data_IF_115333136038
#
_entry.id   IF_115333136038
#
_cell.length_a   1.000
_cell.length_b   1.000
_cell.length_c   1.000
_cell.angle_alpha   90.00
_cell.angle_beta   90.00
_cell.angle_gamma   90.00
#
_symmetry.space_group_name_H-M   'P 1'
#
loop_
_entity.id
_entity.type
_entity.pdbx_description
1 polymer ?
#
# COMPACT_ATOMS: atom_id res chain seq x y z
N UNK A 1 10.01 -9.91 -1.60
CA UNK A 1 8.85 -8.83 -2.09
C UNK A 1 9.16 -7.74 -2.19
N UNK A 2 9.25 -6.87 -3.02
CA UNK A 2 10.08 -6.19 -3.95
C UNK A 2 8.25 -4.91 -3.08
N UNK A 3 8.74 -3.74 -3.03
CA UNK A 3 7.78 -2.75 -2.94
C UNK A 3 7.72 -2.07 -3.94
N UNK A 4 6.99 -1.38 -4.33
CA UNK A 4 6.52 -0.05 -5.67
C UNK A 4 5.84 0.20 -5.19
N UNK A 5 6.24 1.89 -5.15
CA UNK A 5 5.44 2.71 -4.54
C UNK A 5 4.47 3.57 -6.14
N UNK A 6 4.74 3.07 -6.99
CA UNK A 6 3.95 3.56 -8.21
C UNK A 6 4.26 4.75 -8.34
N UNK A 7 3.75 5.32 -9.81
CA UNK A 7 4.22 6.34 -10.73
C UNK A 7 3.35 7.75 -9.79
N UNK A 8 2.55 8.03 -9.29
CA UNK A 8 1.97 9.09 -8.42
C UNK A 8 2.73 9.18 -7.54
N UNK A 9 3.77 8.61 -6.91
CA UNK A 9 4.69 9.01 -6.16
C UNK A 9 6.21 9.01 -6.51
N UNK A 10 6.23 8.99 -7.42
CA UNK A 10 7.81 8.98 -7.99
C UNK A 10 8.33 10.60 -8.33
N UNK A 11 7.50 11.36 -8.58
CA UNK A 11 7.64 12.93 -8.62
C UNK A 11 8.05 13.38 -7.81
N UNK A 12 7.98 12.47 -6.15
CA UNK A 12 8.45 13.42 -5.39
C UNK A 12 7.80 14.63 -4.85
N UNK A 13 7.42 15.44 -5.95
CA UNK A 13 6.84 16.74 -5.66
C UNK A 13 5.55 16.75 -6.05
N UNK A 14 4.54 16.99 -5.10
CA UNK A 14 3.15 17.29 -5.77
C UNK A 14 2.79 18.40 -5.01
N UNK A 15 1.18 18.95 -6.17
CA UNK A 15 0.96 20.77 -5.62
C UNK A 15 0.28 20.44 -4.54
N UNK A 16 0.22 21.53 -3.11
CA UNK A 16 -1.02 21.95 -2.49
C UNK A 16 -2.37 21.58 -2.71
N UNK A 17 -1.92 22.35 -3.76
CA UNK A 17 -3.96 22.56 -4.33
C UNK A 17 -4.39 21.32 -5.02
N UNK A 18 -3.92 20.60 -4.55
CA UNK A 18 -4.47 18.87 -5.07
C UNK A 18 -5.21 18.64 -4.24
N UNK A 19 -7.13 18.34 -4.48
CA UNK A 19 -7.94 18.22 -3.53
C UNK A 19 -7.40 16.82 -2.79
N UNK A 20 -7.10 16.08 -3.90
CA UNK A 20 -6.44 14.07 -3.59
C UNK A 20 -6.22 14.03 -4.30
N UNK A 21 -4.75 13.27 -3.73
CA UNK A 21 -3.69 12.29 -3.91
C UNK A 21 -3.88 10.99 -3.72
N UNK A 22 -3.61 10.25 -4.75
CA UNK A 22 -3.59 8.75 -4.76
C UNK A 22 -2.33 8.21 -4.29
N UNK A 23 -2.48 7.44 -3.24
CA UNK A 23 -1.29 7.16 -3.17
C UNK A 23 -1.59 5.57 -2.82
N UNK A 24 -0.74 4.59 -3.90
CA UNK A 24 -0.37 3.69 -4.21
C UNK A 24 0.98 2.46 -3.78
N UNK A 25 0.27 1.58 -3.28
CA UNK A 25 1.68 0.47 -3.01
C UNK A 25 1.67 -0.91 -3.83
N UNK A 26 2.49 -1.63 -4.27
CA UNK A 26 1.77 -2.78 -4.85
C UNK A 26 3.39 -3.54 -4.28
N UNK A 27 3.21 -4.85 -3.93
CA UNK A 27 3.92 -5.82 -3.59
C UNK A 27 4.56 -6.85 -4.86
N UNK A 28 5.49 -6.78 -5.24
CA UNK A 28 5.51 -7.55 -6.24
C UNK A 28 6.73 -9.15 -5.72
N UNK A 29 6.59 -10.06 -6.48
CA UNK A 29 7.45 -10.86 -6.21
C UNK A 29 7.65 -12.31 -7.49
N UNK A 30 9.55 -11.95 -7.75
CA UNK A 30 9.71 -12.73 -9.22
C UNK A 30 8.99 -14.15 -8.97
N UNK A 31 8.31 -13.95 -10.76
CA UNK A 31 7.73 -15.59 -10.70
C UNK A 31 8.69 -16.61 -10.47
N UNK A 32 10.14 -16.45 -11.22
CA UNK A 32 11.39 -17.12 -10.77
C UNK A 32 11.86 -17.84 -9.71
N UNK A 33 10.94 -17.17 -8.31
CA UNK A 33 11.87 -17.73 -7.20
C UNK A 33 11.01 -18.67 -6.85
N UNK A 34 11.50 -20.01 -6.59
CA UNK A 34 10.86 -20.87 -5.81
C UNK A 34 9.86 -20.83 -4.62
N UNK A 35 8.74 -21.72 -4.59
CA UNK A 35 8.52 -22.39 -5.50
C UNK A 35 7.53 -21.53 -6.42
N UNK A 36 7.50 -22.31 -7.90
CA UNK A 36 6.94 -21.73 -8.93
C UNK A 36 5.37 -21.61 -8.62
N UNK A 37 4.75 -20.20 -8.78
CA UNK A 37 3.51 -19.98 -8.08
C UNK A 37 3.11 -20.67 -9.12
N UNK A 38 1.68 -21.38 -9.10
CA UNK A 38 0.73 -22.15 -9.73
C UNK A 38 -0.09 -20.50 -10.25
N UNK A 39 -0.58 -20.20 -11.80
CA UNK A 39 -1.00 -19.05 -12.28
C UNK A 39 -2.36 -19.09 -11.39
N UNK A 40 -2.46 -19.69 -10.39
CA UNK A 40 -4.14 -19.74 -9.47
C UNK A 40 -3.76 -19.51 -7.99
N UNK A 41 -2.37 -19.69 -7.73
CA UNK A 41 -2.32 -19.66 -6.08
C UNK A 41 -2.68 -18.74 -5.48
N UNK A 42 -3.48 -18.26 -4.68
CA UNK A 42 -3.77 -17.19 -3.95
C UNK A 42 -2.07 -17.29 -3.37
N UNK A 43 -1.46 -16.35 -2.74
CA UNK A 43 -0.74 -16.09 -1.77
C UNK A 43 -0.43 -17.44 -0.04
N UNK A 44 0.34 -17.95 -0.41
CA UNK A 44 0.42 -18.94 0.67
C UNK A 44 0.05 -18.59 2.00
N UNK A 45 -0.94 -18.74 2.40
CA UNK A 45 -1.43 -18.20 4.01
C UNK A 45 -2.46 -17.49 3.82
N UNK A 46 -2.98 -16.86 2.68
CA UNK A 46 -4.50 -15.68 2.27
C UNK A 46 -5.51 -16.70 1.82
N UNK A 47 -6.87 -17.17 2.49
CA UNK A 47 -7.85 -17.53 1.49
C UNK A 47 -7.82 -16.35 0.77
N UNK A 48 -8.81 -16.72 -0.13
CA UNK A 48 -8.60 -15.82 -1.59
C UNK A 48 -10.32 -15.19 -1.42
N UNK A 49 -11.12 -15.73 -0.28
CA UNK A 49 -12.38 -15.22 0.04
C UNK A 49 -11.98 -14.18 0.70
N UNK A 50 -11.19 -13.75 1.01
CA UNK A 50 -10.88 -12.42 1.57
C UNK A 50 -11.00 -11.30 0.39
N UNK A 51 -10.59 -11.43 -0.12
CA UNK A 51 -10.57 -10.83 -1.75
C UNK A 51 -12.13 -10.44 -2.04
N UNK A 52 -12.46 -11.91 -2.36
CA UNK A 52 -13.92 -11.85 -2.73
C UNK A 52 -15.34 -11.40 -1.70
N UNK A 53 -14.99 -10.84 -0.40
CA UNK A 53 -15.24 -10.04 0.56
C UNK A 53 -15.19 -8.77 0.06
N UNK A 54 -14.29 -8.27 -0.69
CA UNK A 54 -14.39 -6.50 -0.95
C UNK A 54 -15.30 -6.64 -2.73
N UNK A 55 -15.97 -7.56 -2.61
CA UNK A 55 -16.90 -7.21 -4.53
C UNK A 55 -15.83 -7.66 -5.37
N UNK A 56 -14.72 -7.86 -5.23
CA UNK A 56 -13.39 -8.33 -6.03
C UNK A 56 -13.67 -10.42 -6.48
N UNK A 57 -13.58 -9.99 -7.68
CA UNK A 57 -13.50 -12.08 -7.68
C UNK A 57 -12.23 -12.36 -8.01
N UNK A 58 -12.40 -13.46 -7.16
CA UNK A 58 -10.80 -14.40 -6.44
C UNK A 58 -9.72 -14.53 -7.65
N UNK A 59 -10.09 -14.92 -9.17
CA UNK A 59 -9.73 -14.66 -10.31
C UNK A 59 -8.68 -13.66 -10.26
N UNK A 60 -9.38 -12.35 -9.96
CA UNK A 60 -8.94 -10.92 -10.02
C UNK A 60 -7.47 -10.46 -9.24
N UNK A 61 -8.07 -11.19 -8.13
CA UNK A 61 -6.98 -10.91 -6.77
C UNK A 61 -6.00 -11.85 -6.77
N UNK A 62 -5.83 -12.94 -7.85
CA UNK A 62 -4.69 -13.78 -7.80
C UNK A 62 -3.40 -13.18 -8.88
N UNK A 63 -2.78 -13.89 -8.59
CA UNK A 63 -1.40 -13.44 -9.38
C UNK A 63 -1.35 -13.62 -10.95
N UNK A 64 -2.17 -14.48 -11.16
CA UNK A 64 -2.68 -14.56 -12.55
C UNK A 64 -3.09 -13.54 -13.71
N UNK A 65 -3.32 -12.03 -12.69
CA UNK A 65 -3.79 -10.89 -13.13
C UNK A 65 -2.46 -10.15 -13.51
N UNK A 66 -1.61 -10.41 -12.68
CA UNK A 66 -0.39 -9.73 -13.14
C UNK A 66 0.26 -9.28 -14.43
N UNK A 67 -0.07 -8.28 -14.84
CA UNK A 67 0.36 -7.50 -16.35
C UNK A 67 2.00 -7.93 -16.57
N UNK A 68 2.66 -7.98 -15.59
CA UNK A 68 3.87 -8.10 -15.70
C UNK A 68 4.26 -9.55 -15.93
N UNK A 69 4.87 -10.19 -16.94
CA UNK A 69 5.23 -11.11 -17.54
C UNK A 69 6.31 -12.22 -16.38
N UNK A 70 7.08 -11.20 -15.54
CA UNK A 70 8.21 -11.37 -14.99
C UNK A 70 7.84 -12.08 -13.28
N UNK A 71 6.46 -11.18 -12.55
CA UNK A 71 6.51 -10.39 -11.01
C UNK A 71 5.00 -10.90 -11.23
N UNK A 72 4.79 -11.30 -10.03
CA UNK A 72 3.48 -11.50 -9.11
C UNK A 72 3.21 -10.08 -8.29
N UNK A 73 1.79 -10.30 -8.46
CA UNK A 73 1.41 -9.11 -7.24
C UNK A 73 0.69 -10.01 -5.86
N UNK A 74 1.39 -9.39 -4.66
CA UNK A 74 1.66 -10.25 -3.77
C UNK A 74 -0.09 -9.77 -2.89
N UNK A 75 -0.76 -10.13 -2.23
CA UNK A 75 -1.80 -9.94 -1.20
C UNK A 75 -1.70 -10.02 0.03
N UNK A 76 -1.83 -9.28 1.08
CA UNK A 76 -1.44 -9.61 2.52
C UNK A 76 -2.47 -8.66 2.93
N UNK A 77 -3.43 -9.31 4.51
CA UNK A 77 -3.92 -8.37 5.46
C UNK A 77 -3.44 -7.39 6.03
N UNK A 78 -1.89 -7.85 6.42
CA UNK A 78 -0.90 -6.84 7.18
C UNK A 78 -0.60 -6.08 6.84
N UNK A 79 -1.28 -5.37 5.28
CA UNK A 79 -0.23 -4.25 4.90
C UNK A 79 -1.11 -2.90 5.69
N UNK A 80 -0.49 -1.91 5.91
CA UNK A 80 -0.48 -0.99 6.72
C UNK A 80 0.07 0.62 6.10
N UNK A 81 -1.03 1.36 6.17
CA UNK A 81 -0.32 2.94 5.37
C UNK A 81 -0.45 3.78 6.26
N UNK A 82 0.67 4.80 6.52
CA UNK A 82 0.91 5.78 7.54
C UNK A 82 1.52 7.01 6.24
N UNK A 83 0.80 8.23 6.82
CA UNK A 83 1.15 9.26 6.15
C UNK A 83 1.62 10.92 7.34
N UNK A 84 2.40 10.90 7.48
CA UNK A 84 2.70 11.99 7.96
C UNK A 84 3.81 12.68 8.22
N UNK A 85 3.30 14.01 8.29
CA UNK A 85 3.89 15.57 8.52
C UNK A 85 5.47 15.63 8.76
N UNK A 86 6.57 16.54 8.23
CA UNK A 86 7.49 16.05 8.60
C UNK A 86 8.34 17.53 8.43
N UNK A 87 8.60 17.61 9.75
CA UNK A 87 9.60 19.08 10.27
C UNK A 87 10.54 19.46 9.45
N UNK A 88 11.05 20.80 9.49
CA UNK A 88 12.22 21.14 8.38
C UNK A 88 13.53 20.39 9.02
N UNK A 89 13.77 19.58 9.45
CA UNK A 89 14.76 18.76 9.73
C UNK A 89 14.48 17.29 9.59
N UNK A 90 13.43 16.91 8.83
CA UNK A 90 13.20 15.44 8.42
C UNK A 90 12.47 14.78 9.63
N UNK A 91 12.30 15.36 10.71
CA UNK A 91 11.52 14.39 12.12
C UNK A 91 10.56 14.19 11.91
N UNK A 92 9.54 13.20 12.28
CA UNK A 92 7.78 13.55 11.87
C UNK A 92 7.02 14.07 13.26
N UNK A 93 6.39 15.10 13.03
CA UNK A 93 5.53 15.71 13.53
C UNK A 93 4.43 15.28 13.95
N UNK A 94 4.32 14.42 15.34
CA UNK A 94 3.84 13.85 16.07
C UNK A 94 2.32 14.53 16.52
N UNK A 95 1.48 14.08 15.88
CA UNK A 95 -0.01 14.56 16.48
C UNK A 95 -0.52 15.42 15.65
N UNK A 96 -0.05 15.78 13.88
CA UNK A 96 -0.26 16.80 12.87
C UNK A 96 -1.69 16.15 12.59
N UNK A 97 -2.33 17.41 12.60
CA UNK A 97 -3.93 16.75 12.39
C UNK A 97 -4.36 16.01 11.37
N UNK A 98 -3.63 15.90 10.18
CA UNK A 98 -3.62 15.83 8.89
C UNK A 98 -3.00 14.21 8.59
N UNK A 99 -1.83 13.98 9.55
CA UNK A 99 -1.44 12.75 9.62
C UNK A 99 -2.40 11.57 9.36
N UNK A 100 -2.70 10.20 8.98
CA UNK A 100 -3.38 9.17 9.02
C UNK A 100 -2.48 7.82 8.96
N UNK A 101 -3.23 6.82 9.76
CA UNK A 101 -2.89 5.49 9.80
C UNK A 101 -4.30 4.74 9.81
N UNK A 102 -3.93 3.28 8.91
CA UNK A 102 -4.84 2.99 8.33
C UNK A 102 -4.27 1.53 7.80
N UNK A 103 -5.20 0.26 8.21
CA UNK A 103 -4.85 -1.31 7.96
C UNK A 103 -5.56 -1.95 6.76
N UNK A 104 -4.82 -2.52 6.02
CA UNK A 104 -6.05 -3.44 4.83
C UNK A 104 -7.06 -4.29 5.65
N UNK A 105 -6.86 -4.96 7.07
CA UNK A 105 -7.90 -5.80 7.67
C UNK A 105 -8.62 -4.91 8.36
N UNK A 106 -8.26 -3.54 8.90
CA UNK A 106 -9.81 -2.89 9.17
C UNK A 106 -10.52 -2.04 8.33
N UNK A 107 -10.19 -1.74 7.23
CA UNK A 107 -11.12 -1.55 5.38
C UNK A 107 -11.53 -3.08 5.37
N UNK A 108 -10.99 -4.23 6.19
CA UNK A 108 -11.63 -5.37 5.32
C UNK A 108 -13.66 -5.77 5.75
N UNK A 109 -13.88 -5.97 4.14
CA UNK A 109 -15.22 -6.60 4.40
C UNK A 109 -15.71 -4.99 4.47
N UNK A 110 -15.72 -3.92 4.34
CA UNK A 110 -16.87 -3.10 3.26
C UNK A 110 -16.63 -2.22 2.39
N UNK A 111 -17.74 -2.66 1.65
CA UNK A 111 -17.69 -2.60 0.42
C UNK A 111 -16.81 -1.09 -0.38
N UNK A 112 -16.43 -1.18 -1.43
CA UNK A 112 -15.72 -0.71 -2.04
C UNK A 112 -15.80 1.23 -2.08
N UNK A 113 -17.06 1.55 -1.56
CA UNK A 113 -17.27 2.60 -1.69
C UNK A 113 -16.68 3.82 -0.32
N UNK A 114 -15.92 3.44 0.16
CA UNK A 114 -15.28 4.16 1.57
C UNK A 114 -13.87 4.74 1.14
N UNK A 115 -13.70 5.76 0.52
CA UNK A 115 -12.59 6.42 -0.70
C UNK A 115 -11.59 6.85 0.57
N UNK A 116 -12.15 6.78 2.22
CA UNK A 116 -11.45 7.46 3.38
C UNK A 116 -10.56 6.25 4.16
N UNK A 117 -10.91 4.80 3.26
CA UNK A 117 -9.80 4.27 4.00
C UNK A 117 -8.72 3.37 3.06
N UNK A 118 -7.77 3.00 3.67
CA UNK A 118 -6.63 2.19 2.77
C UNK A 118 -7.33 0.53 2.23
N UNK A 119 -6.72 0.65 1.29
CA UNK A 119 -7.80 -0.76 0.84
C UNK A 119 -7.41 -1.58 -0.12
N UNK A 120 -7.87 -2.84 -0.29
CA UNK A 120 -7.05 -3.74 -1.55
C UNK A 120 -8.51 -3.32 -2.63
N UNK A 121 -7.39 -2.99 -3.75
CA UNK A 121 -8.12 -2.92 -5.10
C UNK A 121 -7.93 -3.66 -6.53
N UNK A 122 -8.46 -3.97 -7.26
CA UNK A 122 -7.96 -4.10 -8.69
C UNK A 122 -8.06 -2.78 -9.53
N UNK A 123 -6.68 -2.26 -9.96
CA UNK A 123 -7.09 -1.14 -10.80
C UNK A 123 -7.58 -1.37 -12.22
N UNK A 124 -7.56 -0.73 -12.63
CA UNK A 124 -7.82 -0.93 -14.20
C UNK A 124 -7.19 -1.53 -15.20
N UNK A 125 -6.11 -1.71 -14.90
CA UNK A 125 -5.29 -2.58 -15.75
C UNK A 125 -5.20 -3.96 -15.39
N UNK A 126 -6.63 -4.44 -14.17
CA UNK A 126 -6.60 -5.70 -14.21
C UNK A 126 -5.86 -6.37 -12.93
N UNK A 127 -5.14 -5.55 -12.04
CA UNK A 127 -4.10 -5.61 -11.37
C UNK A 127 -4.34 -5.25 -9.43
N UNK A 128 -3.84 -6.15 -8.37
CA UNK A 128 -3.81 -5.76 -7.27
C UNK A 128 -3.22 -4.43 -7.09
N UNK A 129 -3.89 -3.60 -6.32
CA UNK A 129 -3.08 -2.42 -5.77
C UNK A 129 -3.46 -2.89 -3.97
N UNK A 130 -2.28 -1.85 -3.36
CA UNK A 130 -2.85 -1.26 -2.37
C UNK A 130 -2.88 0.24 -2.73
N UNK A 131 -4.19 0.69 -2.01
CA UNK A 131 -5.10 2.47 -2.35
C UNK A 131 -5.53 3.29 -1.20
N UNK A 132 -4.56 4.52 -1.28
CA UNK A 132 -5.77 5.43 -0.44
C UNK A 132 -5.56 6.81 -1.25
N UNK A 133 -7.19 7.36 -0.98
CA UNK A 133 -7.24 8.18 -1.59
C UNK A 133 -6.99 10.01 -0.50
N UNK A 134 -5.68 10.16 -0.55
CA UNK A 134 -5.43 11.14 0.76
C UNK A 134 -5.83 12.26 0.18
N UNK A 135 -7.14 12.38 0.81
CA UNK A 135 -7.94 13.94 1.15
C UNK A 135 -7.12 15.16 1.61
N UNK A 136 -5.92 15.53 0.74
CA UNK A 136 -5.09 16.55 1.86
C UNK A 136 -5.71 18.06 1.32
N UNK A 137 -6.80 18.06 0.38
CA UNK A 137 -7.57 19.33 0.22
C UNK A 137 -8.25 19.36 1.33
N UNK A 138 -8.84 18.26 2.04
CA UNK A 138 -10.04 18.60 3.46
C UNK A 138 -8.76 18.97 4.70
N UNK A 139 -7.64 19.43 4.41
CA UNK A 139 -7.06 19.12 5.63
C UNK A 139 -6.44 20.56 5.97
N UNK A 140 -7.24 20.98 7.42
CA UNK A 140 -7.65 22.55 7.43
C UNK A 140 -6.25 23.05 7.96
N UNK A 141 -4.98 22.73 7.86
CA UNK A 141 -3.52 22.81 8.23
C UNK A 141 -3.61 23.81 7.29
N UNK A 142 -3.07 25.62 7.47
CA UNK A 142 -2.31 26.26 6.59
C UNK A 142 -0.63 25.73 6.33
N UNK A 143 -0.15 24.75 6.91
CA UNK A 143 1.43 24.72 6.33
C UNK A 143 1.42 23.15 6.13
N UNK A 144 0.11 22.97 5.32
CA UNK A 144 0.03 21.20 4.71
C UNK A 144 1.17 20.87 3.63
N UNK A 145 1.63 22.50 3.04
CA UNK A 145 3.08 22.39 2.06
C UNK A 145 4.29 21.79 2.93
N UNK A 146 5.45 21.50 2.00
CA UNK A 146 6.24 20.80 2.50
C UNK A 146 6.69 19.06 2.94
N UNK A 147 7.78 18.77 3.24
CA UNK A 147 7.69 17.44 3.51
C UNK A 147 6.98 16.47 4.19
N UNK A 148 6.45 14.81 3.62
CA UNK A 148 5.65 14.09 4.42
C UNK A 148 6.40 12.28 4.11
N UNK A 149 6.35 11.95 5.18
CA UNK A 149 6.62 10.44 5.10
C UNK A 149 5.60 9.45 4.70
N UNK A 150 5.66 8.76 3.50
CA UNK A 150 4.54 7.90 3.44
C UNK A 150 5.19 6.63 3.99
N UNK A 151 4.65 5.70 4.62
CA UNK A 151 5.27 4.68 5.21
C UNK A 151 4.35 2.95 4.81
N UNK A 152 5.15 2.24 4.34
CA UNK A 152 4.23 1.15 4.31
C UNK A 152 4.94 0.15 5.24
N UNK A 153 4.08 -0.42 5.97
CA UNK A 153 4.59 -1.70 6.74
C UNK A 153 3.19 -2.54 6.84
N UNK A 154 4.14 -3.92 7.70
CA UNK A 154 3.43 -5.15 7.59
C UNK A 154 3.13 -5.40 9.19
N UNK A 155 1.94 -4.97 9.62
CA UNK A 155 1.54 -5.74 11.11
C UNK A 155 1.59 -6.87 11.50
N UNK A 156 2.35 -7.27 12.58
CA UNK A 156 2.93 -9.24 12.76
C UNK A 156 1.91 -9.99 12.57
N UNK A 157 0.88 -9.66 13.24
CA UNK A 157 -0.50 -9.96 13.07
C UNK A 157 -1.82 -9.32 12.78
N UNK A 158 -2.63 -9.89 11.61
CA UNK A 158 -4.15 -8.81 11.13
C UNK A 158 -5.13 -9.90 11.90
N UNK A 159 -6.13 -9.20 12.48
CA UNK A 159 -7.13 -9.98 12.37
C UNK A 159 -8.70 -9.78 11.52
N UNK A 160 -9.18 -10.46 10.84
CA UNK A 160 -10.40 -10.14 9.88
C UNK A 160 -11.51 -11.56 10.38
N UNK A 161 -13.19 -10.51 10.73
CA UNK A 161 -14.03 -11.25 11.01
C UNK A 161 -13.68 -12.63 11.70
N UNK A 162 -12.74 -12.03 12.62
CA UNK A 162 -12.30 -12.92 14.06
C UNK A 162 -10.88 -13.91 13.69
N UNK A 163 -10.75 -13.36 12.58
CA UNK A 163 -9.43 -14.59 12.38
C UNK A 163 -8.52 -14.19 12.35
N UNK A 164 -7.54 -14.46 13.04
CA UNK A 164 -5.85 -14.19 12.96
C UNK A 164 -5.25 -14.42 11.93
N UNK A 165 -4.52 -13.90 11.34
CA UNK A 165 -3.19 -13.83 10.25
C UNK A 165 -1.96 -12.95 10.52
N UNK A 166 -0.93 -14.45 10.76
CA UNK A 166 0.18 -14.13 11.05
C UNK A 166 0.62 -13.39 9.62
N UNK A 167 1.66 -12.06 10.30
CA UNK A 167 2.79 -11.51 8.76
C UNK A 167 3.43 -13.19 8.42
N UNK A 168 3.18 -13.21 6.90
CA UNK A 168 3.99 -14.65 6.04
C UNK A 168 5.30 -13.71 5.09
N UNK A 169 4.98 -12.16 5.34
CA UNK A 169 5.58 -11.76 3.53
C UNK A 169 6.51 -10.95 4.57
N UNK A 170 7.83 -11.00 3.42
CA UNK A 170 9.21 -10.25 3.88
C UNK A 170 9.24 -9.77 2.71
N UNK A 171 9.53 -7.62 3.41
CA UNK A 171 10.17 -7.17 2.54
C UNK A 171 11.95 -6.99 2.24
N UNK A 172 12.22 -7.12 0.58
CA UNK A 172 13.56 -7.69 0.63
C UNK A 172 14.23 -6.38 -0.36
N UNK A 173 13.49 -5.51 -0.97
CA UNK A 173 13.53 -4.36 -1.66
C UNK A 173 12.51 -3.21 -2.13
N UNK A 174 12.95 -2.24 -2.45
CA UNK A 174 12.10 -1.57 -3.27
C UNK A 174 12.59 -1.57 -4.55
N UNK A 175 11.20 -1.01 -5.44
CA UNK A 175 11.47 -0.62 -6.92
C UNK A 175 12.86 0.37 -7.31
N UNK A 176 13.76 0.11 -7.96
CA UNK A 176 14.62 0.64 -8.70
C UNK A 176 13.93 2.09 -9.41
N UNK A 177 13.06 2.36 -9.43
CA UNK A 177 12.29 3.39 -10.00
C UNK A 177 11.81 4.55 -9.01
N UNK A 178 11.39 3.89 -7.46
CA UNK A 178 11.51 4.83 -6.39
C UNK A 178 12.49 5.24 -5.83
N UNK A 179 12.79 6.24 -6.33
CA UNK A 179 14.70 6.91 -5.70
C UNK A 179 14.54 7.43 -4.52
N UNK A 180 13.65 7.75 -4.35
CA UNK A 180 13.27 8.73 -2.93
C UNK A 180 12.52 7.56 -2.17
N UNK A 181 12.29 6.35 -2.00
CA UNK A 181 12.20 5.33 -1.43
C UNK A 181 13.08 4.60 -0.70
N UNK A 182 13.48 4.21 0.84
CA UNK A 182 13.84 3.34 1.38
C UNK A 182 13.20 2.66 2.46
N UNK A 183 14.28 1.15 2.19
CA UNK A 183 13.11 -0.09 2.63
C UNK A 183 14.07 0.41 4.66
N UNK A 184 13.60 0.05 5.18
CA UNK A 184 14.06 0.01 6.82
C UNK A 184 14.65 -1.48 7.15
N UNK A 185 13.52 -2.09 7.45
CA UNK A 185 13.42 -3.60 7.26
C UNK A 185 12.80 -4.49 6.80
N UNK A 186 12.76 -5.87 7.26
CA UNK A 186 11.83 -6.94 6.50
C UNK A 186 10.14 -6.70 6.22
N UNK A 187 9.85 -5.59 7.48
CA UNK A 187 8.78 -5.31 7.54
C UNK A 187 8.08 -3.84 7.03
N UNK A 188 9.06 -3.28 6.66
CA UNK A 188 8.88 -1.52 6.58
C UNK A 188 9.69 -0.82 5.55
N UNK A 189 8.57 0.21 4.91
CA UNK A 189 9.41 0.61 3.63
C UNK A 189 8.92 1.92 4.05
N UNK A 190 9.18 2.98 3.53
CA UNK A 190 8.88 4.50 3.13
C UNK A 190 9.26 5.52 2.11
N UNK A 191 8.85 6.32 1.56
CA UNK A 191 9.02 7.43 0.64
C UNK A 191 8.56 8.25 1.43
N UNK A 192 9.86 9.84 0.62
CA UNK A 192 9.16 10.88 1.74
C UNK A 192 8.87 11.67 0.16
N UNK A 193 8.37 12.60 0.15
CA UNK A 193 7.56 13.49 -0.75
C UNK A 193 7.63 14.74 -0.24
N UNK A 194 7.26 16.10 -1.81
CA UNK A 194 7.09 17.33 -0.94
C UNK A 194 6.28 17.54 -1.57
N UNK A 195 5.06 18.43 -0.76
CA UNK A 195 3.87 19.02 -1.00
C UNK A 195 4.11 20.26 -1.37
N UNK A 196 4.05 21.31 -2.73
CA UNK A 196 4.55 22.80 -3.02
C UNK A 196 3.28 23.37 -2.97
#
# INVERSE_FOLDING_TARGET
VVVDWGDNLRSASLSSGQSVIRVETNLLQDKGVSPSWPATEAMTGYPMTLLGGQGKSESQGTTGVSQDATRRRVFTVNARLTIQKLDAGGAVIVGYPCNFTGSIAEGFGLEDSNPAKYGSEINVAGSLTYGYNWKLGSCAQPDKAGAWRITFSLDPTSTVNSVAYPNNVVLDSVDPADTTSVLVDPTTSYIDITVN
#
